data_IF_283819557395
#
_entry.id   IF_283819557395
#
_cell.length_a   1.000
_cell.length_b   1.000
_cell.length_c   1.000
_cell.angle_alpha   90.00
_cell.angle_beta   90.00
_cell.angle_gamma   90.00
#
_symmetry.space_group_name_H-M   'P 1'
#
loop_
_entity.id
_entity.type
_entity.pdbx_description
1 polymer ?
#
# COMPACT_ATOMS: atom_id res chain seq x y z
N UNK A 1 14.07 -55.14 7.43
CA UNK A 1 14.78 -54.08 6.02
C UNK A 1 13.76 -52.61 6.57
N UNK A 2 14.22 -52.23 7.12
CA UNK A 2 13.31 -50.61 7.79
C UNK A 2 13.82 -50.16 6.61
N UNK A 3 12.44 -49.42 5.98
CA UNK A 3 12.22 -48.71 5.18
C UNK A 3 12.69 -47.20 5.93
N UNK A 4 13.34 -46.26 5.45
CA UNK A 4 13.86 -44.80 6.00
C UNK A 4 13.08 -43.87 6.23
N UNK A 5 12.74 -43.30 7.56
CA UNK A 5 11.49 -42.66 7.83
C UNK A 5 11.96 -41.23 7.27
N UNK A 6 10.49 -40.96 5.79
CA UNK A 6 10.46 -39.68 5.16
C UNK A 6 9.92 -39.23 6.10
N UNK A 7 9.07 -39.49 6.71
CA UNK A 7 8.40 -38.59 7.54
C UNK A 7 8.93 -37.09 8.34
N UNK A 8 10.41 -37.73 8.57
CA UNK A 8 11.00 -36.86 9.62
C UNK A 8 11.84 -35.70 9.10
N UNK A 9 11.74 -35.92 7.54
CA UNK A 9 12.36 -34.83 6.53
C UNK A 9 11.31 -34.00 5.95
N UNK A 10 9.87 -34.63 5.94
CA UNK A 10 8.82 -33.72 5.35
C UNK A 10 8.46 -32.69 6.19
N UNK A 11 8.79 -32.67 7.44
CA UNK A 11 7.94 -31.66 8.64
C UNK A 11 8.66 -30.44 8.57
N UNK A 12 10.19 -30.28 8.11
CA UNK A 12 10.72 -28.92 8.31
C UNK A 12 10.38 -28.23 6.72
N UNK A 13 10.20 -29.49 5.78
CA UNK A 13 9.93 -28.83 4.16
C UNK A 13 8.62 -28.46 4.26
N UNK A 14 7.80 -28.91 4.72
CA UNK A 14 5.92 -28.37 5.14
C UNK A 14 5.68 -27.29 5.50
N UNK A 15 6.50 -26.97 7.41
CA UNK A 15 6.31 -25.76 7.33
C UNK A 15 7.27 -24.56 6.88
N UNK A 16 8.45 -25.11 6.24
CA UNK A 16 8.91 -23.96 5.44
C UNK A 16 7.90 -23.02 3.89
N UNK A 17 6.92 -24.27 3.40
CA UNK A 17 6.34 -24.30 2.34
C UNK A 17 5.32 -23.49 2.85
N UNK A 18 4.97 -23.64 4.05
CA UNK A 18 3.31 -23.13 4.59
C UNK A 18 3.92 -21.57 5.02
N UNK A 19 5.33 -21.73 5.68
CA UNK A 19 5.39 -19.72 5.61
C UNK A 19 5.78 -18.94 4.47
N UNK A 20 6.03 -19.53 3.20
CA UNK A 20 6.08 -19.07 2.01
C UNK A 20 5.02 -18.95 1.59
N UNK A 21 4.27 -19.68 1.67
CA UNK A 21 2.27 -19.09 1.72
C UNK A 21 1.88 -18.34 1.78
N UNK A 22 1.98 -18.00 3.04
CA UNK A 22 1.22 -17.00 4.24
C UNK A 22 2.18 -15.65 4.14
N UNK A 23 3.27 -15.56 3.45
CA UNK A 23 3.57 -14.26 3.00
C UNK A 23 3.57 -13.93 1.31
N UNK A 24 3.14 -14.95 0.94
CA UNK A 24 2.09 -14.38 -0.74
C UNK A 24 1.23 -14.52 -0.73
N UNK A 25 0.22 -15.03 0.40
CA UNK A 25 -1.42 -14.47 0.56
C UNK A 25 -1.13 -13.28 1.25
N UNK A 26 -0.54 -13.11 2.36
CA UNK A 26 -0.42 -11.25 2.80
C UNK A 26 -0.22 -10.12 1.63
N UNK A 27 0.69 -10.90 0.74
CA UNK A 27 1.74 -9.40 -0.08
C UNK A 27 -0.05 -9.38 -1.28
N UNK A 28 -0.56 -10.49 -1.38
CA UNK A 28 -1.86 -10.58 -2.04
C UNK A 28 -3.01 -10.00 -1.23
N UNK A 29 -3.45 -9.69 -0.17
CA UNK A 29 -4.36 -9.36 0.31
C UNK A 29 -3.66 -7.64 0.32
N UNK A 30 -2.69 -7.20 0.62
CA UNK A 30 -2.07 -6.08 0.51
C UNK A 30 -2.35 -5.59 -0.71
N UNK A 31 -2.45 -6.30 -1.50
CA UNK A 31 -2.33 -5.33 -3.12
C UNK A 31 -4.15 -5.46 -3.23
N UNK A 32 -4.64 -6.40 -2.99
CA UNK A 32 -6.25 -6.26 -2.81
C UNK A 32 -7.00 -4.78 -2.22
N UNK A 33 -6.23 -4.82 -0.68
CA UNK A 33 -6.51 -3.63 -0.04
C UNK A 33 -6.27 -1.59 -0.92
N UNK A 34 -4.87 -2.08 -1.49
CA UNK A 34 -4.82 -0.87 -2.22
C UNK A 34 -6.14 -0.32 -3.72
N UNK A 35 -6.58 -1.37 -4.36
CA UNK A 35 -7.39 -1.59 -5.09
C UNK A 35 -8.77 -0.87 -4.71
N UNK A 36 -9.00 -1.48 -2.89
CA UNK A 36 -9.68 -1.31 -2.25
C UNK A 36 -10.28 0.06 -2.26
N UNK A 37 -8.95 0.91 -1.74
CA UNK A 37 -8.79 2.13 -1.47
C UNK A 37 -8.86 3.54 -2.71
N UNK A 38 -8.68 2.89 -3.51
CA UNK A 38 -8.70 3.17 -5.18
C UNK A 38 -10.21 3.93 -4.95
N UNK A 39 -10.95 2.54 -5.52
CA UNK A 39 -12.37 2.77 -5.80
C UNK A 39 -13.01 3.27 -4.15
N UNK A 40 -13.01 2.98 -2.77
CA UNK A 40 -13.45 3.88 -1.95
C UNK A 40 -13.45 5.53 -2.17
N UNK A 41 -11.97 6.12 -2.61
CA UNK A 41 -11.95 7.12 -2.74
C UNK A 41 -12.84 7.67 -4.01
N UNK A 42 -12.69 6.84 -5.41
CA UNK A 42 -13.88 7.28 -6.00
C UNK A 42 -14.98 7.35 -5.79
N UNK A 43 -15.61 6.47 -5.34
CA UNK A 43 -17.02 6.41 -4.56
C UNK A 43 -17.47 7.53 -3.83
N UNK A 44 -16.52 7.98 -2.85
CA UNK A 44 -16.39 9.08 -1.83
C UNK A 44 -16.94 10.24 -2.98
N UNK A 45 -15.77 10.53 -4.24
CA UNK A 45 -15.81 11.83 -4.99
C UNK A 45 -16.74 11.61 -6.07
N UNK A 46 -17.44 10.77 -5.94
CA UNK A 46 -18.50 10.40 -6.62
C UNK A 46 -20.26 10.81 -6.07
N UNK A 47 -20.38 10.59 -4.83
CA UNK A 47 -21.55 10.86 -3.74
C UNK A 47 -21.31 12.71 -3.61
N UNK A 48 -20.11 13.24 -3.29
CA UNK A 48 -19.73 14.53 -3.36
C UNK A 48 -20.28 15.70 -4.90
N UNK A 49 -20.30 15.07 -6.01
CA UNK A 49 -20.88 15.18 -6.78
C UNK A 49 -22.32 15.60 -7.13
N UNK A 50 -22.68 14.12 -6.82
CA UNK A 50 -24.27 14.05 -7.06
C UNK A 50 -24.79 14.78 -6.24
N UNK A 51 -24.35 14.75 -4.78
CA UNK A 51 -25.23 15.39 -3.52
C UNK A 51 -24.91 16.87 -3.87
N UNK A 52 -24.04 17.99 -4.73
CA UNK A 52 -23.79 19.25 -5.30
C UNK A 52 -25.24 18.76 -6.43
N UNK A 53 -24.82 18.21 -7.36
CA UNK A 53 -26.13 18.15 -7.99
C UNK A 53 -27.58 17.91 -7.50
N UNK A 54 -27.60 17.63 -6.49
CA UNK A 54 -29.10 17.31 -5.89
C UNK A 54 -29.47 18.61 -5.48
N UNK A 55 -28.34 19.30 -4.57
CA UNK A 55 -28.31 20.18 -3.83
C UNK A 55 -29.44 22.10 -4.80
N UNK A 56 -28.34 21.45 -6.06
CA UNK A 56 -29.01 23.01 -7.24
C UNK A 56 -29.85 22.53 -7.58
N UNK A 57 -30.33 21.26 -7.94
CA UNK A 57 -31.48 20.92 -7.96
C UNK A 57 -33.13 21.68 -7.32
N UNK A 58 -32.64 21.34 -5.76
CA UNK A 58 -33.49 22.04 -4.55
C UNK A 58 -33.66 23.41 -4.53
N UNK A 59 -32.43 23.50 -4.78
CA UNK A 59 -32.46 25.44 -4.93
C UNK A 59 -32.92 25.97 -5.78
N UNK A 60 -33.65 25.44 -7.37
CA UNK A 60 -34.10 25.93 -8.24
C UNK A 60 -35.23 26.03 -8.12
N UNK A 61 -36.06 24.44 -7.15
CA UNK A 61 -37.36 24.37 -7.31
C UNK A 61 -37.77 25.82 -6.44
N UNK A 62 -37.03 25.92 -5.09
CA UNK A 62 -37.38 27.30 -4.44
C UNK A 62 -37.23 28.61 -4.83
N UNK A 63 -37.22 28.75 -6.49
CA UNK A 63 -37.38 29.74 -6.79
C UNK A 63 -36.58 31.03 -6.73
N UNK A 64 -35.06 30.82 -6.38
CA UNK A 64 -33.90 31.29 -6.06
C UNK A 64 -33.75 31.95 -7.76
N UNK A 65 -33.35 32.93 -8.37
CA UNK A 65 -33.47 33.96 -9.24
C UNK A 65 -31.51 33.69 -9.67
N UNK A 66 -31.16 32.88 -10.96
CA UNK A 66 -29.62 32.97 -11.18
C UNK A 66 -29.09 34.06 -11.02
N UNK A 67 -28.94 35.10 -10.32
CA UNK A 67 -28.53 36.07 -9.85
C UNK A 67 -28.06 36.15 -8.44
N UNK A 68 -28.29 35.24 -7.46
CA UNK A 68 -27.71 34.50 -6.36
C UNK A 68 -26.18 34.74 -6.55
N UNK A 69 -25.18 35.41 -6.50
CA UNK A 69 -23.90 35.57 -6.19
C UNK A 69 -23.01 35.00 -5.77
N UNK A 70 -23.64 34.69 -4.43
CA UNK A 70 -23.46 33.76 -3.17
C UNK A 70 -23.65 32.45 -3.22
N UNK A 71 -24.69 31.95 -4.06
CA UNK A 71 -25.27 30.20 -4.38
C UNK A 71 -24.10 30.10 -5.38
N UNK A 72 -23.75 30.62 -6.73
CA UNK A 72 -22.61 30.79 -7.06
C UNK A 72 -21.13 30.34 -6.76
N UNK A 73 -20.96 31.23 -5.98
CA UNK A 73 -19.96 31.53 -5.22
C UNK A 73 -19.09 29.80 -4.34
N UNK A 74 -20.68 29.49 -3.34
CA UNK A 74 -20.42 28.36 -2.93
C UNK A 74 -20.33 27.20 -3.84
N UNK A 75 -20.53 27.14 -4.95
CA UNK A 75 -21.04 25.80 -5.71
C UNK A 75 -19.55 25.91 -6.39
N UNK A 76 -18.90 27.59 -6.94
CA UNK A 76 -17.76 27.46 -7.69
C UNK A 76 -16.36 26.54 -6.69
N UNK A 77 -16.78 26.89 -4.92
CA UNK A 77 -15.87 26.60 -4.25
C UNK A 77 -15.75 25.06 -4.00
N UNK A 78 -17.16 24.18 -3.93
CA UNK A 78 -17.56 22.94 -3.80
C UNK A 78 -16.57 22.15 -5.13
N UNK A 79 -17.11 22.59 -6.42
CA UNK A 79 -16.34 22.18 -7.54
C UNK A 79 -14.57 22.54 -7.63
N UNK A 80 -14.19 23.51 -6.80
CA UNK A 80 -12.76 23.06 -6.52
C UNK A 80 -12.14 22.58 -6.02
N UNK A 81 -12.94 21.97 -4.78
CA UNK A 81 -12.47 21.32 -3.63
C UNK A 81 -12.47 19.85 -4.15
N UNK A 82 -13.38 19.54 -5.18
CA UNK A 82 -13.46 18.48 -5.68
C UNK A 82 -12.48 18.18 -6.74
N UNK A 83 -12.14 18.94 -7.52
CA UNK A 83 -11.22 19.04 -8.54
C UNK A 83 -9.68 19.11 -8.05
N UNK A 84 -9.48 19.37 -6.37
CA UNK A 84 -8.23 19.47 -5.44
C UNK A 84 -8.21 18.08 -5.15
N UNK A 85 -9.16 17.32 -4.61
CA UNK A 85 -9.21 16.28 -4.34
C UNK A 85 -8.81 14.92 -5.78
N UNK A 86 -9.43 15.47 -6.60
CA UNK A 86 -9.21 14.45 -7.50
C UNK A 86 -7.90 15.30 -8.22
N UNK A 87 -7.13 16.11 -8.06
CA UNK A 87 -6.03 16.64 -8.28
C UNK A 87 -4.84 15.92 -7.88
N UNK A 88 -5.08 15.73 -6.48
CA UNK A 88 -4.44 14.93 -5.50
C UNK A 88 -4.24 13.68 -6.07
N UNK A 89 -5.38 13.09 -5.96
CA UNK A 89 -5.61 11.41 -6.30
C UNK A 89 -5.20 11.24 -7.68
N UNK A 90 -5.51 12.16 -8.71
CA UNK A 90 -4.67 12.20 -10.07
C UNK A 90 -3.15 12.49 -10.01
N UNK A 91 -2.88 13.11 -9.45
CA UNK A 91 -1.36 13.04 -8.83
C UNK A 91 -1.53 11.79 -8.20
N UNK A 92 -1.42 10.50 -8.53
CA UNK A 92 -0.79 9.22 -8.35
C UNK A 92 0.49 9.54 -9.07
N UNK A 93 1.77 8.63 -9.04
CA UNK A 93 3.00 9.17 -9.35
C UNK A 93 3.27 9.35 -10.78
N UNK A 94 3.07 10.65 -11.55
CA UNK A 94 3.83 10.55 -12.33
C UNK A 94 5.08 10.10 -13.04
N UNK A 95 5.88 9.49 -11.69
CA UNK A 95 7.18 9.40 -12.11
C UNK A 95 6.56 7.01 -12.41
N UNK A 96 5.75 7.27 -13.00
CA UNK A 96 5.31 5.57 -13.47
C UNK A 96 6.19 5.20 -14.59
N UNK A 97 7.63 5.71 -14.91
CA UNK A 97 8.79 4.89 -15.76
C UNK A 97 8.16 3.78 -15.93
N UNK A 98 7.63 3.20 -17.03
CA UNK A 98 7.30 2.24 -17.53
C UNK A 98 7.71 1.19 -16.99
N UNK A 99 6.96 0.94 -15.68
CA UNK A 99 7.68 -0.47 -14.98
C UNK A 99 8.01 -1.76 -15.96
N UNK A 100 9.57 -1.95 -15.78
CA UNK A 100 9.83 -2.94 -16.70
C UNK A 100 8.57 -4.23 -16.45
N UNK A 101 7.95 -4.62 -17.97
CA UNK A 101 6.89 -5.72 -17.59
C UNK A 101 6.89 -6.88 -16.92
N UNK A 102 6.02 -7.24 -15.79
CA UNK A 102 6.04 -8.57 -15.48
C UNK A 102 6.64 -9.80 -15.50
N UNK A 103 6.38 -9.94 -16.81
CA UNK A 103 7.77 -10.89 -17.67
C UNK A 103 9.18 -10.60 -17.46
N UNK A 104 9.51 -9.55 -17.87
CA UNK A 104 10.94 -8.81 -17.31
C UNK A 104 11.33 -8.98 -15.89
N UNK A 105 10.57 -8.91 -15.03
CA UNK A 105 10.47 -9.56 -13.50
C UNK A 105 10.72 -10.42 -13.16
N UNK A 106 9.58 -11.59 -13.79
CA UNK A 106 9.51 -13.15 -13.69
C UNK A 106 10.58 -13.40 -13.87
N UNK A 107 11.50 -13.09 -15.36
CA UNK A 107 12.58 -13.76 -16.08
C UNK A 107 14.03 -13.40 -15.43
N UNK A 108 14.20 -12.33 -14.56
CA UNK A 108 14.86 -11.19 -13.76
C UNK A 108 15.75 -11.00 -15.26
N UNK A 109 15.30 -10.71 -16.45
CA UNK A 109 15.94 -10.06 -17.50
C UNK A 109 16.06 -8.53 -17.26
N UNK A 110 16.45 -8.47 -16.12
CA UNK A 110 16.93 -7.02 -15.58
C UNK A 110 18.55 -6.67 -15.66
N UNK A 111 19.67 -5.74 -16.22
CA UNK A 111 20.64 -5.35 -16.31
C UNK A 111 21.02 -4.96 -14.88
N UNK A 112 21.07 -6.26 -13.52
CA UNK A 112 21.49 -5.49 -12.55
C UNK A 112 22.62 -5.12 -12.45
N UNK A 113 23.08 -4.10 -11.77
CA UNK A 113 24.46 -3.19 -11.60
C UNK A 113 24.98 -3.55 -10.34
N UNK A 114 24.81 -4.18 -9.51
CA UNK A 114 25.34 -4.71 -8.04
C UNK A 114 25.55 -6.16 -8.22
N UNK A 115 26.57 -6.90 -7.74
CA UNK A 115 27.55 -7.79 -7.69
C UNK A 115 26.33 -9.02 -6.77
N UNK A 116 25.78 -8.64 -6.07
CA UNK A 116 24.92 -9.95 -5.37
C UNK A 116 23.90 -10.08 -6.10
N UNK A 117 23.30 -9.16 -7.19
CA UNK A 117 22.67 -9.48 -7.87
C UNK A 117 22.58 -10.24 -8.80
N UNK A 118 24.13 -10.46 -9.52
CA UNK A 118 24.30 -10.91 -10.36
C UNK A 118 24.97 -12.95 -9.70
N UNK A 119 25.27 -12.75 -8.06
CA UNK A 119 25.46 -14.03 -7.51
C UNK A 119 23.49 -14.46 -7.09
N UNK A 120 22.58 -13.90 -7.12
CA UNK A 120 21.23 -14.58 -7.17
C UNK A 120 20.67 -15.24 -8.54
N UNK A 121 21.48 -14.30 -9.68
CA UNK A 121 20.89 -14.90 -10.97
C UNK A 121 21.46 -16.13 -11.30
N UNK A 122 23.01 -15.86 -10.87
CA UNK A 122 23.95 -17.32 -11.28
C UNK A 122 23.13 -18.77 -10.72
N UNK A 123 22.48 -18.34 -9.19
CA UNK A 123 22.24 -19.61 -8.40
C UNK A 123 20.48 -19.64 -9.02
N UNK A 124 20.11 -18.87 -9.32
CA UNK A 124 18.54 -19.47 -10.02
C UNK A 124 18.54 -19.67 -11.37
N UNK A 125 19.70 -19.78 -11.59
CA UNK A 125 19.80 -19.94 -13.58
C UNK A 125 20.65 -21.93 -13.12
N UNK A 126 21.30 -21.78 -12.33
CA UNK A 126 21.92 -22.89 -11.52
C UNK A 126 21.12 -23.96 -10.86
N UNK A 127 19.87 -23.47 -10.41
CA UNK A 127 18.87 -24.08 -9.68
C UNK A 127 18.22 -24.75 -10.77
N UNK A 128 17.79 -23.96 -11.75
CA UNK A 128 16.92 -24.21 -12.90
C UNK A 128 17.66 -25.59 -14.01
N UNK A 129 18.77 -25.42 -14.15
CA UNK A 129 19.83 -26.06 -14.96
C UNK A 129 19.83 -27.34 -14.18
N UNK A 130 19.81 -27.44 -13.10
CA UNK A 130 19.95 -28.51 -11.83
C UNK A 130 18.50 -29.16 -12.01
N UNK A 131 17.53 -28.65 -11.77
CA UNK A 131 15.99 -29.23 -12.59
C UNK A 131 15.45 -30.11 -13.75
N UNK A 132 15.89 -29.24 -14.78
CA UNK A 132 16.13 -29.75 -16.05
C UNK A 132 16.99 -30.78 -16.09
N UNK A 133 18.30 -30.67 -15.92
CA UNK A 133 19.17 -31.98 -15.84
C UNK A 133 18.59 -33.29 -15.03
N UNK A 134 17.79 -32.92 -13.71
CA UNK A 134 17.16 -34.04 -12.76
C UNK A 134 16.18 -34.65 -13.66
N UNK A 135 15.08 -34.04 -13.80
CA UNK A 135 13.93 -34.81 -15.40
C UNK A 135 14.89 -35.26 -16.82
N UNK A 136 15.69 -34.66 -17.04
CA UNK A 136 16.38 -36.07 -18.15
C UNK A 136 16.99 -37.03 -17.69
N UNK A 137 17.51 -36.59 -16.10
CA UNK A 137 18.64 -38.23 -15.72
C UNK A 137 17.14 -39.09 -15.15
N UNK A 138 16.05 -38.79 -14.70
CA UNK A 138 15.00 -39.73 -14.62
C UNK A 138 14.12 -39.77 -16.19
N UNK A 139 14.53 -39.19 -17.41
CA UNK A 139 14.47 -39.99 -18.23
C UNK A 139 14.71 -40.66 -19.01
N UNK A 140 16.39 -40.49 -18.43
CA UNK A 140 17.59 -41.86 -18.96
C UNK A 140 17.40 -42.52 -18.09
N UNK A 141 16.87 -42.97 -16.78
CA UNK A 141 16.86 -43.86 -16.00
C UNK A 141 15.92 -45.05 -16.35
N UNK A 142 14.81 -44.46 -16.42
CA UNK A 142 13.53 -45.34 -17.52
C UNK A 142 13.98 -46.30 -18.67
N UNK A 143 14.83 -46.03 -19.19
CA UNK A 143 15.65 -46.67 -19.80
C UNK A 143 16.25 -48.09 -19.70
N UNK A 144 16.78 -47.97 -18.41
CA UNK A 144 17.73 -48.82 -17.89
C UNK A 144 16.81 -50.19 -17.57
N UNK A 145 17.35 -51.54 -17.77
CA UNK A 145 16.67 -52.50 -17.51
C UNK A 145 16.27 -52.87 -15.69
N UNK A 146 16.97 -52.42 -14.89
CA UNK A 146 16.65 -52.73 -13.46
C UNK A 146 15.72 -51.67 -12.68
N UNK A 147 15.23 -50.90 -14.03
CA UNK A 147 14.53 -49.97 -12.86
C UNK A 147 12.85 -49.84 -13.19
N UNK A 148 12.20 -49.51 -12.24
CA UNK A 148 11.00 -49.52 -12.80
C UNK A 148 10.45 -47.65 -12.64
N UNK A 149 9.27 -48.59 -13.62
CA UNK A 149 8.62 -46.91 -14.07
C UNK A 149 7.97 -46.13 -12.54
N UNK A 150 7.57 -46.98 -11.76
CA UNK A 150 7.15 -46.60 -10.26
C UNK A 150 8.51 -45.83 -9.42
N UNK A 151 9.54 -46.17 -9.75
CA UNK A 151 10.44 -45.80 -9.08
C UNK A 151 11.38 -44.90 -9.68
N UNK A 152 11.30 -44.62 -10.94
CA UNK A 152 11.71 -43.21 -11.45
C UNK A 152 11.22 -42.53 -11.55
N UNK A 153 9.67 -42.60 -11.72
CA UNK A 153 8.81 -41.44 -11.49
C UNK A 153 8.39 -41.03 -10.09
N UNK A 154 8.74 -41.53 -8.75
CA UNK A 154 8.97 -40.92 -7.72
C UNK A 154 10.46 -40.54 -6.90
N UNK A 155 11.19 -40.58 -7.88
CA UNK A 155 12.93 -40.12 -7.51
C UNK A 155 12.58 -38.59 -8.58
N UNK A 156 12.12 -38.74 -10.29
CA UNK A 156 11.66 -37.42 -10.62
C UNK A 156 10.90 -36.17 -9.92
N UNK A 157 9.54 -37.11 -9.44
CA UNK A 157 8.32 -35.98 -8.86
C UNK A 157 9.45 -35.31 -7.61
N UNK A 158 9.83 -36.37 -6.80
CA UNK A 158 10.54 -35.49 -5.62
C UNK A 158 11.65 -34.65 -5.77
N UNK A 159 12.29 -34.56 -6.78
CA UNK A 159 13.60 -33.77 -7.32
C UNK A 159 12.77 -32.66 -7.87
N UNK A 160 11.64 -32.93 -8.65
CA UNK A 160 11.00 -31.30 -9.46
C UNK A 160 10.07 -30.95 -7.90
N UNK A 161 9.90 -31.42 -6.94
CA UNK A 161 9.27 -30.90 -6.46
C UNK A 161 10.51 -30.16 -4.91
N UNK A 162 11.37 -30.73 -4.98
CA UNK A 162 12.53 -29.72 -3.84
C UNK A 162 13.30 -29.19 -4.54
N UNK A 163 13.36 -28.96 -5.94
CA UNK A 163 14.19 -27.99 -6.78
C UNK A 163 13.14 -26.54 -7.27
N UNK A 164 11.95 -26.95 -7.37
CA UNK A 164 11.19 -26.56 -7.90
C UNK A 164 10.54 -25.52 -6.65
N UNK A 165 10.34 -26.12 -5.45
CA UNK A 165 10.07 -25.06 -4.21
C UNK A 165 11.37 -24.01 -3.89
N UNK A 166 12.93 -25.15 -3.87
CA UNK A 166 13.89 -23.97 -4.19
C UNK A 166 14.31 -23.06 -4.93
N UNK A 167 13.51 -22.89 -5.83
CA UNK A 167 13.70 -22.32 -7.15
C UNK A 167 12.59 -20.50 -6.42
N UNK A 168 11.65 -21.03 -6.17
CA UNK A 168 10.64 -20.56 -5.36
C UNK A 168 10.85 -19.67 -4.29
N UNK A 169 11.69 -20.18 -3.34
CA UNK A 169 12.38 -19.80 -2.21
C UNK A 169 13.15 -18.61 -2.39
N UNK A 170 14.34 -18.85 -3.76
CA UNK A 170 15.17 -18.14 -4.03
C UNK A 170 14.50 -16.91 -4.72
N UNK A 171 13.76 -17.12 -5.70
CA UNK A 171 12.72 -16.11 -5.99
C UNK A 171 11.84 -15.25 -4.99
N UNK A 172 11.70 -15.85 -4.22
CA UNK A 172 10.45 -14.74 -3.05
C UNK A 172 11.77 -14.16 -2.35
N UNK A 173 12.96 -14.44 -1.94
CA UNK A 173 13.92 -13.85 -1.39
C UNK A 173 14.34 -12.86 -2.53
N UNK A 174 14.70 -13.12 -3.76
CA UNK A 174 15.11 -12.01 -4.56
C UNK A 174 14.40 -10.73 -4.74
N UNK A 175 12.75 -10.25 -4.66
CA UNK A 175 11.42 -10.06 -4.71
C UNK A 175 12.04 -8.95 -3.04
N UNK A 176 12.40 -9.92 -1.99
CA UNK A 176 12.08 -9.45 -0.62
C UNK A 176 13.20 -8.13 -0.96
N UNK A 177 14.25 -8.68 -1.22
CA UNK A 177 15.50 -7.56 -1.08
C UNK A 177 15.81 -6.13 -2.04
N UNK A 178 14.66 -6.50 -3.05
CA UNK A 178 15.00 -5.14 -4.13
C UNK A 178 13.27 -4.46 -3.16
N UNK A 179 12.85 -5.19 -2.44
CA UNK A 179 11.44 -4.39 -1.99
C UNK A 179 12.14 -3.75 -0.20
N UNK A 180 13.30 -4.66 -0.11
CA UNK A 180 13.86 -3.31 1.49
C UNK A 180 14.54 -2.55 0.69
N UNK A 181 14.56 -2.53 -0.43
CA UNK A 181 15.79 -1.51 -0.94
C UNK A 181 15.28 -0.31 -1.61
N UNK A 182 13.59 -0.25 -2.12
CA UNK A 182 12.87 0.44 -2.00
C UNK A 182 12.17 1.65 -1.30
N UNK A 183 12.67 1.25 -0.17
CA UNK A 183 12.32 2.17 1.04
C UNK A 183 13.70 3.32 0.81
N UNK A 184 14.44 3.89 0.37
CA UNK A 184 14.87 4.96 0.51
C UNK A 184 14.32 6.43 0.46
N UNK A 185 12.96 6.36 -0.11
CA UNK A 185 12.56 8.23 -0.27
C UNK A 185 11.43 8.54 0.80
N UNK A 186 10.86 7.24 1.65
CA UNK A 186 9.91 8.33 3.10
C UNK A 186 10.54 8.69 3.86
N UNK A 187 12.40 9.19 3.44
CA UNK A 187 12.86 10.06 4.41
C UNK A 187 13.09 11.23 4.10
N UNK A 188 12.95 11.91 2.50
CA UNK A 188 13.42 13.00 2.03
C UNK A 188 11.84 13.83 1.33
N UNK A 189 11.03 12.72 0.99
CA UNK A 189 9.58 13.76 0.86
C UNK A 189 9.23 14.20 2.47
N UNK A 190 9.17 13.16 3.37
CA UNK A 190 8.52 13.37 4.80
C UNK A 190 9.15 13.98 5.52
N UNK A 191 10.77 13.88 5.60
CA UNK A 191 11.49 15.60 5.95
C UNK A 191 11.13 16.57 5.39
N UNK A 192 10.92 16.67 4.20
CA UNK A 192 10.29 18.05 3.70
C UNK A 192 8.91 18.52 3.75
N UNK A 193 8.10 17.17 3.93
CA UNK A 193 6.66 17.78 4.76
C UNK A 193 7.33 17.78 6.26
N UNK A 194 7.87 17.79 6.83
CA UNK A 194 8.02 18.06 8.75
C UNK A 194 8.84 19.43 8.32
N UNK A 195 9.64 19.75 7.26
CA UNK A 195 10.04 21.07 7.78
C UNK A 195 8.93 22.20 7.36
N UNK A 196 8.12 21.80 6.49
CA UNK A 196 7.12 22.87 6.10
C UNK A 196 6.14 22.66 7.26
N UNK A 197 5.79 21.67 7.93
CA UNK A 197 4.75 21.67 9.19
C UNK A 197 5.44 22.70 10.41
N UNK A 198 6.27 23.40 10.56
CA UNK A 198 6.78 24.38 11.63
C UNK A 198 6.40 25.82 11.75
N UNK A 199 4.69 25.85 11.65
CA UNK A 199 4.42 26.94 11.65
C UNK A 199 2.76 27.11 12.17
N UNK A 200 2.25 26.14 12.40
CA UNK A 200 0.59 26.13 12.60
C UNK A 200 0.25 26.26 14.02
N UNK A 201 1.18 26.51 15.27
CA UNK A 201 0.77 27.16 16.22
C UNK A 201 0.27 28.61 16.41
N UNK A 202 -1.34 28.30 16.93
CA UNK A 202 -1.96 30.00 16.50
C UNK A 202 -1.14 30.78 16.92
N UNK A 203 -0.65 32.01 16.55
CA UNK A 203 -0.10 32.87 17.24
C UNK A 203 -1.11 33.50 18.57
N UNK A 204 -0.47 34.08 19.53
CA UNK A 204 -1.93 33.95 20.79
C UNK A 204 -2.28 35.63 20.28
N UNK A 205 -3.49 35.21 20.34
CA UNK A 205 -4.59 36.19 19.97
C UNK A 205 -6.10 35.57 20.38
N UNK A 206 -7.01 35.92 19.79
CA UNK A 206 -8.61 36.23 20.02
C UNK A 206 -9.10 35.10 18.81
N UNK A 207 -9.53 33.78 18.85
CA UNK A 207 -10.34 33.43 18.17
C UNK A 207 -11.44 32.43 18.30
N UNK A 208 -12.35 32.00 17.70
CA UNK A 208 -13.28 31.29 17.58
C UNK A 208 -13.42 30.67 18.74
N UNK A 209 -13.88 30.24 19.41
CA UNK A 209 -14.15 28.99 21.07
C UNK A 209 -14.35 27.76 20.21
N UNK A 210 -13.59 26.98 19.89
CA UNK A 210 -13.85 25.75 19.78
C UNK A 210 -14.52 24.32 20.27
N UNK A 211 -15.30 25.17 21.34
CA UNK A 211 -16.13 24.23 21.73
C UNK A 211 -17.97 24.47 21.57
N UNK A 212 -17.90 25.14 20.24
CA UNK A 212 -18.84 25.64 19.63
C UNK A 212 -19.99 26.79 20.54
N UNK A 213 -19.36 26.81 21.43
CA UNK A 213 -19.95 28.14 22.25
C UNK A 213 -20.38 29.36 21.50
N UNK A 214 -21.21 30.41 21.28
CA UNK A 214 -21.37 31.80 21.18
C UNK A 214 -20.14 32.57 21.62
N UNK A 215 -18.86 32.98 20.99
CA UNK A 215 -17.91 33.66 21.57
C UNK A 215 -16.60 33.18 21.05
N UNK A 216 -15.87 34.06 21.54
CA UNK A 216 -14.20 34.43 21.07
C UNK A 216 -13.40 33.91 22.72
N UNK A 217 -12.05 33.21 22.44
CA UNK A 217 -11.54 32.89 23.59
C UNK A 217 -9.97 32.82 23.29
N UNK A 218 -9.11 33.53 23.92
CA UNK A 218 -7.87 33.77 23.55
C UNK A 218 -7.18 32.58 23.97
N UNK A 219 -6.46 32.91 22.78
CA UNK A 219 -5.15 31.27 22.86
C UNK A 219 -3.60 32.15 22.98
N UNK A 220 -3.10 31.37 24.49
CA UNK A 220 -2.07 31.88 24.83
C UNK A 220 -0.41 31.30 24.22
N UNK A 221 -0.71 30.72 22.96
CA UNK A 221 0.74 30.13 22.39
C UNK A 221 0.61 28.12 22.65
N UNK A 222 -0.21 27.90 23.49
CA UNK A 222 -0.41 26.88 24.27
C UNK A 222 -1.07 26.33 24.86
N UNK A 223 -2.31 27.30 25.11
CA UNK A 223 -3.31 26.59 25.63
C UNK A 223 -4.92 27.86 25.74
N UNK A 224 -5.54 27.09 25.83
CA UNK A 224 -6.97 28.19 25.52
C UNK A 224 -6.54 28.77 27.28
N UNK A 225 -6.78 30.16 27.46
CA UNK A 225 -7.57 30.90 28.71
C UNK A 225 -8.75 30.65 28.62
N UNK A 226 -8.90 30.46 30.39
CA UNK A 226 -10.50 30.04 30.90
C UNK A 226 -11.46 31.15 30.24
N UNK A 227 -13.08 30.84 29.94
CA UNK A 227 -13.58 31.75 29.84
C UNK A 227 -14.38 32.72 30.45
N UNK A 228 -14.09 34.38 29.55
CA UNK A 228 -14.75 35.44 30.05
C UNK A 228 -15.68 35.26 30.60
N UNK A 229 -16.53 34.39 31.58
CA UNK A 229 -17.92 35.00 32.38
C UNK A 229 -17.40 36.33 32.81
N UNK A 230 -18.67 37.25 31.69
CA UNK A 230 -18.88 38.39 32.28
C UNK A 230 -19.70 38.34 33.53
N UNK A 231 -19.26 38.29 34.89
CA UNK A 231 -19.25 38.50 36.20
C UNK A 231 -19.83 40.12 36.35
N UNK A 232 -21.70 40.59 35.68
CA UNK A 232 -22.41 40.87 36.28
C UNK A 232 -22.14 42.43 36.91
N UNK A 233 -22.25 43.39 36.79
CA UNK A 233 -23.06 44.44 37.34
C UNK A 233 -24.07 44.43 38.24
N UNK A 234 -24.22 44.37 39.23
CA UNK A 234 -25.04 44.87 40.20
C UNK A 234 -24.83 44.96 41.83
N UNK A 235 -24.43 45.65 42.91
CA UNK A 235 -25.26 46.87 42.69
C UNK A 235 -25.11 47.60 44.35
N UNK A 236 -25.21 49.34 44.58
CA UNK A 236 -25.92 49.42 45.26
C UNK A 236 -25.22 49.82 46.88
N UNK A 237 -25.65 50.62 47.04
CA UNK A 237 -25.40 52.14 48.56
C UNK A 237 -23.85 52.87 48.61
N UNK A 238 -24.44 54.06 48.81
CA UNK A 238 -24.82 54.40 50.22
C UNK A 238 -25.21 55.93 49.65
N UNK A 239 -26.16 56.47 50.59
CA UNK A 239 -27.05 57.46 50.76
C UNK A 239 -26.03 58.27 51.84
#
# INVERSE_FOLDING_TARGET
MAGPDYLELLVPVVGAAAGAVGIVTRDLYDRRSEIGRQKYAMEIATRQVNFAADWWKAKQALGCTPDDQDARATAESWLEQATSLMSETGRAPEGRKTEPSVARRLLLAYPLRRRTAKVLRALYYALLVFMLSGVLVSFFEVSLPDFTFGEAVALGANNVIIYGLAALGVRALAVSVENRNAKPGVTAAQRLSSLVSTSANPQAGWYPDPSGVAGQRYWDGRQWTAPHTAAQTSGRSVV
#
